data_IF_369920748237
#
_entry.id   IF_369920748237
#
_cell.length_a   1.000
_cell.length_b   1.000
_cell.length_c   1.000
_cell.angle_alpha   90.00
_cell.angle_beta   90.00
_cell.angle_gamma   90.00
#
_symmetry.space_group_name_H-M   'P 1'
#
loop_
_entity.id
_entity.type
_entity.pdbx_description
1 polymer ?
#
# COMPACT_ATOMS: atom_id res chain seq x y z
N UNK A 1 8.36 -25.10 36.86
CA UNK A 1 8.18 -26.22 35.85
C UNK A 1 7.20 -25.43 34.29
N UNK A 2 8.41 -25.40 33.83
CA UNK A 2 8.37 -24.56 32.13
C UNK A 2 7.12 -25.30 31.16
N UNK A 3 5.27 -24.74 31.53
CA UNK A 3 4.66 -25.23 30.32
C UNK A 3 5.24 -25.22 29.23
N UNK A 4 5.57 -26.53 28.45
CA UNK A 4 6.43 -26.50 26.88
C UNK A 4 4.78 -26.40 26.16
N UNK A 5 4.55 -24.92 25.86
CA UNK A 5 3.55 -25.22 24.66
C UNK A 5 4.36 -25.39 23.60
N UNK A 6 3.20 -27.07 23.09
CA UNK A 6 3.82 -27.79 22.33
C UNK A 6 2.85 -26.66 21.03
N UNK A 7 3.72 -26.47 19.86
CA UNK A 7 3.03 -25.65 18.70
C UNK A 7 2.63 -26.56 17.55
N UNK A 8 2.51 -27.64 17.84
CA UNK A 8 1.83 -28.60 16.88
C UNK A 8 0.97 -29.11 17.39
N UNK A 9 0.18 -28.73 18.60
CA UNK A 9 -1.17 -29.02 19.06
C UNK A 9 -2.16 -28.45 18.22
N UNK A 10 -3.50 -29.23 17.62
CA UNK A 10 -4.17 -28.95 16.91
C UNK A 10 -5.16 -28.29 17.58
N UNK A 11 -5.15 -26.60 17.05
CA UNK A 11 -6.21 -25.99 17.12
C UNK A 11 -7.80 -26.45 18.12
N UNK A 12 -8.02 -27.11 19.54
CA UNK A 12 -8.88 -27.42 19.54
C UNK A 12 -9.76 -26.72 20.53
N UNK A 13 -10.56 -25.59 20.13
CA UNK A 13 -10.97 -24.56 20.63
C UNK A 13 -12.07 -23.91 19.21
N UNK A 14 -12.78 -23.89 18.94
CA UNK A 14 -13.92 -22.90 18.42
C UNK A 14 -13.34 -21.82 18.53
N UNK A 15 -12.61 -20.56 17.63
CA UNK A 15 -12.18 -19.21 17.91
C UNK A 15 -12.92 -18.83 18.50
N UNK A 16 -12.90 -18.24 20.04
CA UNK A 16 -13.85 -17.42 20.71
C UNK A 16 -14.41 -16.45 20.17
N UNK A 17 -16.10 -15.95 20.16
CA UNK A 17 -16.78 -14.86 19.38
C UNK A 17 -16.03 -13.99 19.76
N UNK A 18 -15.14 -13.41 20.79
CA UNK A 18 -14.21 -12.25 20.79
C UNK A 18 -13.79 -12.33 19.58
N UNK A 19 -12.54 -13.23 19.51
CA UNK A 19 -11.24 -12.99 18.45
C UNK A 19 -12.11 -12.76 16.86
N UNK A 20 -13.34 -13.77 16.54
CA UNK A 20 -14.29 -13.56 15.36
C UNK A 20 -14.58 -12.19 15.13
N UNK A 21 -15.02 -11.32 16.28
CA UNK A 21 -15.22 -9.35 16.15
C UNK A 21 -14.44 -9.26 15.81
N UNK A 22 -13.01 -8.97 16.57
CA UNK A 22 -12.07 -8.36 16.19
C UNK A 22 -11.52 -8.61 14.47
N UNK A 23 -11.29 -9.91 14.33
CA UNK A 23 -10.81 -10.12 12.93
C UNK A 23 -11.59 -9.12 12.04
N UNK A 24 -12.96 -9.51 11.37
CA UNK A 24 -14.53 -8.75 11.35
C UNK A 24 -14.28 -7.65 11.28
N UNK A 25 -13.87 -6.51 12.09
CA UNK A 25 -13.68 -5.21 12.35
C UNK A 25 -13.02 -4.91 11.32
N UNK A 26 -11.29 -5.48 11.79
CA UNK A 26 -9.85 -5.55 10.78
C UNK A 26 -10.16 -5.76 9.14
N UNK A 27 -10.40 -6.66 8.78
CA UNK A 27 -11.19 -6.92 7.47
C UNK A 27 -12.04 -5.89 7.14
N UNK A 28 -13.20 -5.32 7.61
CA UNK A 28 -14.33 -3.88 7.01
C UNK A 28 -13.19 -2.90 6.68
N UNK A 29 -12.74 -2.68 8.24
CA UNK A 29 -11.24 -1.71 7.92
C UNK A 29 -9.99 -1.65 6.53
N UNK A 30 -9.99 -2.70 6.30
CA UNK A 30 -8.91 -2.97 5.32
C UNK A 30 -9.77 -2.99 3.88
N UNK A 31 -11.24 -3.44 4.05
CA UNK A 31 -12.08 -3.55 2.56
C UNK A 31 -11.98 -2.41 2.14
N UNK A 32 -12.69 -1.19 2.74
CA UNK A 32 -12.78 0.19 3.27
C UNK A 32 -11.55 0.75 2.01
N UNK A 33 -10.44 0.73 2.84
CA UNK A 33 -9.23 0.78 2.28
C UNK A 33 -8.64 0.86 0.93
N UNK A 34 -9.40 -0.79 0.67
CA UNK A 34 -9.07 -1.24 -0.78
C UNK A 34 -10.34 -0.60 -2.06
N UNK A 35 -11.40 -0.74 -1.21
CA UNK A 35 -12.67 0.00 -2.30
C UNK A 35 -11.98 1.57 -2.94
N UNK A 36 -11.41 2.18 -1.57
CA UNK A 36 -11.28 3.46 -1.56
C UNK A 36 -9.79 3.63 -2.70
N UNK A 37 -8.98 2.79 -2.99
CA UNK A 37 -7.72 2.63 -3.77
C UNK A 37 -8.08 2.46 -4.97
N UNK A 38 -9.00 1.32 -5.03
CA UNK A 38 -10.13 1.06 -6.67
C UNK A 38 -10.29 2.03 -7.13
N UNK A 39 -11.29 3.25 -6.35
CA UNK A 39 -12.42 4.27 -6.33
C UNK A 39 -11.09 5.55 -7.04
N UNK A 40 -9.87 5.74 -6.70
CA UNK A 40 -8.73 6.71 -6.85
C UNK A 40 -8.30 5.88 -7.87
N UNK A 41 -7.77 5.25 -8.55
CA UNK A 41 -7.50 4.48 -9.74
C UNK A 41 -8.41 4.54 -10.87
N UNK A 42 -9.52 4.35 -10.29
CA UNK A 42 -10.73 4.80 -11.85
C UNK A 42 -10.66 5.46 -12.34
N UNK A 43 -11.10 6.98 -11.26
CA UNK A 43 -10.78 8.33 -11.96
C UNK A 43 -9.74 8.68 -12.21
N UNK A 44 -8.00 8.17 -12.08
CA UNK A 44 -7.66 8.61 -12.79
C UNK A 44 -7.27 7.98 -14.37
N UNK A 45 -8.09 6.31 -14.64
CA UNK A 45 -8.23 6.15 -15.52
C UNK A 45 -9.34 6.42 -16.56
N UNK A 46 -10.64 7.31 -15.98
CA UNK A 46 -11.36 8.10 -16.42
C UNK A 46 -10.70 8.94 -17.35
N UNK A 47 -10.34 9.92 -16.24
CA UNK A 47 -9.76 11.28 -16.73
C UNK A 47 -8.66 10.64 -17.91
N UNK A 48 -7.93 9.79 -18.36
CA UNK A 48 -7.78 9.19 -19.49
C UNK A 48 -8.26 9.24 -20.45
N UNK A 49 -9.03 8.28 -20.29
CA UNK A 49 -10.43 7.79 -21.44
C UNK A 49 -10.83 8.45 -21.90
N UNK A 50 -11.38 9.33 -21.01
CA UNK A 50 -11.68 11.01 -21.76
C UNK A 50 -11.20 11.64 -22.59
N UNK A 51 -10.94 11.69 -23.95
CA UNK A 51 -10.19 12.05 -24.74
C UNK A 51 -10.58 13.71 -24.24
N UNK A 52 -11.52 14.23 -23.85
CA UNK A 52 -11.96 15.62 -22.96
C UNK A 52 -10.60 16.13 -21.98
N UNK A 53 -9.07 15.86 -22.09
CA UNK A 53 -8.48 16.34 -21.10
C UNK A 53 -6.97 16.19 -22.25
N UNK A 54 -6.54 17.60 -22.34
CA UNK A 54 -5.42 17.18 -23.44
C UNK A 54 -4.46 16.55 -22.65
N UNK A 55 -3.38 15.73 -23.63
CA UNK A 55 -2.41 14.82 -22.98
C UNK A 55 -1.51 15.88 -22.35
N UNK A 56 -1.32 17.14 -22.81
CA UNK A 56 -0.68 17.58 -22.02
C UNK A 56 -0.64 18.41 -20.46
N UNK A 57 -1.94 18.28 -19.89
CA UNK A 57 -2.55 18.11 -18.94
C UNK A 57 -2.56 17.17 -17.85
N UNK A 58 -3.14 16.10 -18.87
CA UNK A 58 -3.24 14.28 -18.42
C UNK A 58 -2.03 14.15 -17.50
N UNK A 59 -1.05 13.64 -18.36
CA UNK A 59 0.12 13.35 -17.82
C UNK A 59 0.98 13.75 -16.67
N UNK A 60 0.76 14.50 -16.26
CA UNK A 60 1.14 15.53 -14.94
C UNK A 60 0.05 15.50 -13.78
N UNK A 61 -0.98 14.93 -14.10
CA UNK A 61 -2.26 14.89 -13.49
C UNK A 61 -2.32 13.25 -13.12
N UNK A 62 -2.31 12.75 -13.50
CA UNK A 62 -1.79 11.28 -13.59
C UNK A 62 -0.48 10.99 -12.59
N UNK A 63 0.43 11.50 -13.21
CA UNK A 63 1.49 11.63 -12.22
C UNK A 63 1.52 11.84 -10.48
N UNK A 64 0.90 12.69 -10.46
CA UNK A 64 0.24 13.56 -8.90
C UNK A 64 -0.33 12.63 -8.21
N UNK A 65 -2.06 11.85 -8.92
CA UNK A 65 -2.80 10.67 -8.47
C UNK A 65 -1.89 9.32 -8.18
N UNK A 66 -0.82 8.78 -9.13
CA UNK A 66 0.11 7.88 -8.92
C UNK A 66 0.78 8.02 -7.30
N UNK A 67 1.00 9.37 -7.42
CA UNK A 67 2.10 9.66 -6.05
C UNK A 67 1.09 9.28 -4.87
N UNK A 68 0.20 9.43 -4.97
CA UNK A 68 -0.87 9.42 -3.97
C UNK A 68 -1.36 8.12 -3.54
N UNK A 69 -1.54 7.26 -4.63
CA UNK A 69 -1.57 5.97 -4.96
C UNK A 69 -0.44 5.47 -3.94
N UNK A 70 0.81 6.24 -4.18
CA UNK A 70 1.77 4.88 -3.83
C UNK A 70 2.04 5.31 -2.21
N UNK A 71 1.45 6.54 -1.76
CA UNK A 71 1.33 6.91 -0.32
C UNK A 71 0.21 6.19 0.42
N UNK A 72 -0.59 6.15 -0.33
CA UNK A 72 -1.75 5.50 0.41
C UNK A 72 -1.87 4.16 0.46
N UNK A 73 -1.37 3.17 0.03
CA UNK A 73 -0.27 1.92 -0.34
C UNK A 73 0.20 1.65 0.68
N UNK A 74 1.29 2.20 0.75
CA UNK A 74 2.54 2.59 2.01
C UNK A 74 1.53 2.60 3.57
N UNK A 75 0.47 3.67 3.68
CA UNK A 75 -0.32 3.86 4.86
C UNK A 75 -0.88 2.88 4.96
N UNK A 76 -2.01 2.49 4.50
CA UNK A 76 -3.27 1.55 4.74
C UNK A 76 -2.37 0.04 4.51
N UNK A 77 -1.53 -0.60 3.47
CA UNK A 77 -0.70 -1.86 3.52
C UNK A 77 0.03 -1.46 5.27
N UNK A 78 0.41 -0.40 5.93
CA UNK A 78 1.05 -0.51 7.04
C UNK A 78 0.01 -0.01 8.12
N UNK A 79 -0.79 -0.51 8.93
CA UNK A 79 -2.20 -0.50 9.37
C UNK A 79 -1.22 -0.56 11.13
N UNK A 80 -0.66 0.88 11.29
CA UNK A 80 -0.10 1.34 12.09
C UNK A 80 -0.44 1.35 13.61
N UNK A 81 -1.36 0.43 13.90
CA UNK A 81 -2.11 -0.23 15.01
C UNK A 81 -1.79 -0.80 16.26
N UNK A 82 -0.39 -1.38 15.65
CA UNK A 82 0.37 -1.98 16.92
C UNK A 82 1.89 -1.42 17.24
N UNK A 83 1.68 -0.74 18.53
CA UNK A 83 2.55 -0.50 18.98
C UNK A 83 3.74 -1.07 19.40
N UNK A 84 5.11 -0.79 18.15
CA UNK A 84 6.30 -1.20 18.82
C UNK A 84 7.03 -1.68 17.17
N UNK A 85 6.60 -1.18 16.20
CA UNK A 85 7.00 -1.68 14.65
C UNK A 85 7.92 -0.59 14.59
N UNK A 86 9.64 -0.68 15.05
CA UNK A 86 10.96 0.40 14.37
C UNK A 86 10.96 -0.43 12.54
N UNK A 87 10.56 -1.99 12.46
CA UNK A 87 10.78 -2.50 11.29
C UNK A 87 9.76 -1.92 10.03
N UNK A 88 8.89 -1.22 10.48
CA UNK A 88 7.64 -0.50 9.91
C UNK A 88 8.19 0.24 8.91
N UNK A 89 8.99 1.22 9.81
CA UNK A 89 9.56 2.55 9.47
C UNK A 89 10.86 2.23 8.85
N UNK A 90 11.19 1.11 9.11
CA UNK A 90 12.50 0.99 8.29
C UNK A 90 12.27 0.73 6.63
N UNK A 91 10.87 -0.35 7.01
CA UNK A 91 10.64 -0.31 5.29
C UNK A 91 10.36 0.28 4.55
N UNK A 92 9.57 1.38 4.96
CA UNK A 92 9.14 2.58 4.81
C UNK A 92 10.35 3.34 3.87
N UNK A 93 10.99 3.81 4.74
CA UNK A 93 12.06 4.50 4.10
C UNK A 93 13.08 3.73 3.34
N UNK A 94 13.38 2.79 3.43
CA UNK A 94 14.10 1.61 2.79
C UNK A 94 13.27 1.83 1.52
N UNK A 95 11.85 1.43 1.04
CA UNK A 95 11.55 1.43 0.22
C UNK A 95 11.16 3.18 -0.63
N UNK A 96 11.20 3.96 0.46
CA UNK A 96 11.70 5.20 -0.74
C UNK A 96 12.63 5.91 -1.05
N UNK A 97 13.80 5.29 -0.62
CA UNK A 97 14.93 5.43 -0.77
C UNK A 97 15.59 4.49 -2.22
N UNK A 98 14.95 3.34 -1.88
CA UNK A 98 14.73 2.56 -3.90
C UNK A 98 14.11 3.04 -4.99
N UNK A 99 12.60 3.64 -4.40
CA UNK A 99 12.15 4.26 -5.22
C UNK A 99 12.52 5.47 -5.71
N UNK A 100 13.31 6.48 -5.07
CA UNK A 100 13.77 7.68 -5.69
C UNK A 100 15.55 6.72 -6.40
N UNK A 101 15.80 6.31 -6.01
CA UNK A 101 17.16 6.00 -6.36
C UNK A 101 16.72 4.95 -8.14
N UNK A 102 15.87 4.50 -8.18
CA UNK A 102 15.31 3.47 -9.45
C UNK A 102 14.97 4.96 -10.11
N UNK A 103 13.86 5.84 -9.84
CA UNK A 103 13.72 7.04 -10.64
C UNK A 103 14.88 7.82 -11.19
N UNK A 104 15.79 8.10 -10.13
CA UNK A 104 16.72 9.05 -10.32
C UNK A 104 17.52 8.10 -11.78
N UNK A 105 17.76 6.89 -11.22
CA UNK A 105 18.79 5.69 -12.18
C UNK A 105 18.07 6.04 -13.66
N UNK A 106 16.65 5.85 -13.39
CA UNK A 106 16.17 5.82 -14.99
C UNK A 106 15.79 7.37 -15.40
N UNK A 107 15.83 8.26 -15.01
CA UNK A 107 16.01 9.69 -15.17
C UNK A 107 17.31 9.82 -15.63
N UNK A 108 18.22 9.33 -15.85
CA UNK A 108 19.57 9.70 -15.80
C UNK A 108 20.45 8.60 -17.11
N UNK A 109 19.28 7.24 -17.02
CA UNK A 109 19.76 6.46 -18.14
C UNK A 109 18.98 7.00 -19.45
N UNK A 110 17.85 7.52 -19.32
CA UNK A 110 17.19 7.58 -20.43
C UNK A 110 17.08 9.31 -20.77
N UNK A 111 18.07 10.50 -20.04
CA UNK A 111 18.46 11.60 -19.95
C UNK A 111 20.22 11.29 -21.19
N UNK A 112 20.92 10.58 -20.76
CA UNK A 112 21.80 9.85 -21.24
C UNK A 112 22.00 9.22 -22.47
N UNK A 113 20.70 8.75 -23.04
CA UNK A 113 20.48 7.56 -24.25
C UNK A 113 19.32 8.47 -25.25
N UNK A 114 18.81 9.77 -24.60
CA UNK A 114 17.90 10.40 -25.70
C UNK A 114 19.00 12.03 -25.54
N UNK A 115 20.66 12.35 -25.97
CA UNK A 115 21.28 13.18 -26.62
C UNK A 115 22.28 11.97 -26.96
#
# INVERSE_FOLDING_TARGET
MSSHVDPSAPLQGKPSKSTERKLKNEMRTQLISFVFMIFITSMAFLSIASDAVPSGFAIPFILILASVQVILQLYFFMHMNAKGTGWVNVMIWSGLFVAALTVATLMLLIGVVKY
#
